data_IF_091978670603
#
_entry.id   IF_091978670603
#
_cell.length_a   1.000
_cell.length_b   1.000
_cell.length_c   1.000
_cell.angle_alpha   90.00
_cell.angle_beta   90.00
_cell.angle_gamma   90.00
#
_symmetry.space_group_name_H-M   'P 1'
#
loop_
_entity.id
_entity.type
_entity.pdbx_description
1 polymer ?
#
# COMPACT_ATOMS: atom_id res chain seq x y z
N UNK A 1 33.45 10.67 -22.90
CA UNK A 1 34.00 9.20 -22.11
C UNK A 1 32.81 8.71 -22.02
N UNK A 2 32.28 7.55 -22.55
CA UNK A 2 31.04 6.49 -22.11
C UNK A 2 31.14 6.36 -20.30
N UNK A 3 30.56 6.71 -19.83
CA UNK A 3 30.27 6.07 -18.29
C UNK A 3 29.26 5.25 -18.30
N UNK A 4 29.39 4.21 -19.32
CA UNK A 4 28.45 3.16 -18.85
C UNK A 4 28.04 2.88 -17.12
N UNK A 5 26.77 2.98 -16.48
CA UNK A 5 26.72 2.78 -15.19
C UNK A 5 27.03 1.33 -14.49
N UNK A 6 27.10 1.40 -13.54
CA UNK A 6 27.74 0.11 -13.03
C UNK A 6 26.40 -0.58 -13.12
N UNK A 7 26.82 -2.04 -13.50
CA UNK A 7 26.17 -3.23 -14.07
C UNK A 7 25.21 -3.75 -12.31
N UNK A 8 24.31 -2.70 -11.74
CA UNK A 8 24.00 -3.45 -10.39
C UNK A 8 22.68 -4.60 -10.58
N UNK A 9 23.12 -5.45 -11.08
CA UNK A 9 22.34 -6.64 -10.72
C UNK A 9 20.76 -6.71 -11.18
N UNK A 10 20.60 -6.98 -12.66
CA UNK A 10 19.44 -7.21 -13.20
C UNK A 10 19.46 -6.13 -14.16
N UNK A 11 18.70 -5.74 -15.05
CA UNK A 11 18.07 -5.10 -16.22
C UNK A 11 16.93 -4.56 -15.92
N UNK A 12 16.97 -3.06 -14.98
CA UNK A 12 15.49 -2.82 -14.56
C UNK A 12 14.53 -2.71 -15.97
N UNK A 13 14.38 -2.83 -17.27
CA UNK A 13 13.25 -3.68 -17.50
C UNK A 13 12.76 -4.77 -17.49
N UNK A 14 13.90 -5.76 -17.17
CA UNK A 14 13.59 -7.29 -16.62
C UNK A 14 12.71 -7.33 -15.32
N UNK A 15 13.14 -6.34 -14.18
CA UNK A 15 11.99 -6.16 -13.19
C UNK A 15 10.97 -5.55 -13.90
N UNK A 16 10.53 -4.67 -14.06
CA UNK A 16 9.47 -3.94 -14.61
C UNK A 16 8.37 -5.11 -15.88
N UNK A 17 8.83 -5.82 -16.67
CA UNK A 17 8.28 -6.74 -17.21
C UNK A 17 7.78 -7.81 -16.94
N UNK A 18 8.44 -8.60 -15.35
CA UNK A 18 8.30 -9.34 -15.09
C UNK A 18 7.50 -8.99 -13.76
N UNK A 19 7.18 -8.07 -13.35
CA UNK A 19 6.44 -7.30 -11.85
C UNK A 19 4.80 -7.92 -12.75
N UNK A 20 4.56 -8.70 -11.54
CA UNK A 20 2.94 -8.53 -11.57
C UNK A 20 1.78 -8.35 -10.28
N UNK A 21 0.93 -8.00 -10.65
CA UNK A 21 -0.19 -7.88 -9.57
C UNK A 21 -0.69 -8.77 -8.51
N UNK A 22 -0.41 -9.46 -8.13
CA UNK A 22 -0.61 -11.16 -7.15
C UNK A 22 -2.27 -11.11 -6.57
N UNK A 23 -2.85 -11.76 -6.38
CA UNK A 23 -4.13 -11.46 -5.52
C UNK A 23 -3.77 -12.01 -4.02
N UNK A 24 -4.30 -11.17 -2.85
CA UNK A 24 -3.19 -11.02 -1.77
C UNK A 24 -3.17 -12.57 -1.24
N UNK A 25 -4.33 -13.62 -1.66
CA UNK A 25 -4.57 -14.62 -0.98
C UNK A 25 -3.21 -15.59 -1.54
N UNK A 26 -2.43 -15.20 -2.60
CA UNK A 26 -1.39 -15.75 -2.96
C UNK A 26 -0.26 -15.34 -3.03
N UNK A 27 -0.35 -14.85 -1.59
CA UNK A 27 1.40 -13.96 -0.76
C UNK A 27 1.56 -14.83 0.04
N UNK A 28 2.35 -15.51 0.10
CA UNK A 28 2.89 -16.69 1.04
C UNK A 28 4.00 -16.08 2.24
N UNK A 29 4.12 -16.55 3.25
CA UNK A 29 4.78 -15.93 3.90
C UNK A 29 6.51 -16.75 3.71
N UNK A 30 7.86 -16.33 4.00
CA UNK A 30 7.68 -15.38 4.72
C UNK A 30 7.48 -13.83 3.89
N UNK A 31 7.32 -12.64 4.30
CA UNK A 31 7.08 -11.55 4.61
C UNK A 31 8.53 -10.93 4.39
N UNK A 32 8.65 -9.61 3.89
CA UNK A 32 10.19 -8.96 3.96
C UNK A 32 10.38 -8.93 5.25
N UNK A 33 11.41 -9.05 6.21
CA UNK A 33 12.28 -8.32 7.22
C UNK A 33 12.09 -7.11 7.59
N UNK A 34 12.41 -6.54 8.39
CA UNK A 34 12.69 -5.29 8.67
C UNK A 34 13.60 -4.11 7.61
N UNK A 35 14.59 -4.47 7.76
CA UNK A 35 15.61 -3.78 6.74
C UNK A 35 15.17 -3.87 5.14
N UNK A 36 14.57 -5.00 5.04
CA UNK A 36 14.24 -4.93 3.70
C UNK A 36 13.08 -4.32 3.15
N UNK A 37 12.42 -4.18 4.35
CA UNK A 37 11.27 -3.26 4.66
C UNK A 37 11.01 -1.89 4.19
N UNK A 38 12.22 -1.66 5.05
CA UNK A 38 12.55 -0.21 5.60
C UNK A 38 13.50 0.53 3.61
N UNK A 39 13.78 -0.74 2.90
CA UNK A 39 14.36 -0.10 1.75
C UNK A 39 13.23 -0.03 0.74
N UNK A 40 11.87 -0.91 0.78
CA UNK A 40 10.93 -0.83 -0.11
C UNK A 40 10.07 0.30 0.56
N UNK A 41 9.87 0.20 1.45
CA UNK A 41 9.48 1.81 1.69
C UNK A 41 10.58 3.50 0.91
N UNK A 42 11.38 3.13 1.48
CA UNK A 42 12.35 4.42 0.89
C UNK A 42 11.99 4.79 -0.50
N UNK A 43 12.24 3.12 -1.87
CA UNK A 43 12.42 3.19 -2.77
C UNK A 43 11.05 4.42 -3.43
N UNK A 44 9.76 4.63 -2.59
CA UNK A 44 8.91 5.64 -2.71
C UNK A 44 9.18 6.70 -2.06
N UNK A 45 10.50 7.31 -1.94
CA UNK A 45 11.02 8.72 -1.38
C UNK A 45 11.64 9.11 -3.00
N UNK A 46 11.63 8.20 -4.20
CA UNK A 46 12.53 8.61 -5.28
C UNK A 46 11.60 9.29 -6.01
N UNK A 47 10.06 8.86 -5.82
CA UNK A 47 9.08 9.14 -7.16
C UNK A 47 9.10 10.28 -7.38
N UNK A 48 8.57 10.96 -8.17
CA UNK A 48 8.36 12.35 -8.97
C UNK A 48 7.33 12.50 -8.44
N UNK A 49 7.60 14.13 -7.61
CA UNK A 49 6.51 14.90 -6.65
C UNK A 49 7.05 16.50 -7.07
N UNK A 50 5.93 16.53 -7.24
CA UNK A 50 5.49 18.61 -7.28
C UNK A 50 5.97 19.07 -5.81
N UNK A 51 7.26 19.63 -5.86
CA UNK A 51 7.65 20.45 -4.90
C UNK A 51 8.14 19.76 -3.50
N UNK A 52 8.56 18.34 -3.94
CA UNK A 52 8.91 17.52 -2.50
C UNK A 52 7.92 17.88 -1.81
N UNK A 53 7.23 17.76 -1.69
CA UNK A 53 5.61 17.55 -1.12
C UNK A 53 5.57 16.36 -0.30
N UNK A 54 5.82 14.43 -0.77
CA UNK A 54 5.82 13.86 -0.65
C UNK A 54 4.35 13.49 0.13
N UNK A 55 2.93 13.53 -0.86
CA UNK A 55 2.22 13.13 -0.35
C UNK A 55 1.02 12.21 0.55
N UNK A 56 2.42 11.76 0.71
CA UNK A 56 1.70 10.06 1.16
C UNK A 56 1.96 9.84 2.38
N UNK A 57 1.55 8.88 3.13
CA UNK A 57 2.13 8.04 4.32
C UNK A 57 1.57 6.42 4.23
N UNK A 58 2.82 5.81 4.40
CA UNK A 58 2.55 4.18 4.06
C UNK A 58 2.81 3.90 5.69
N UNK A 59 1.27 2.96 6.01
CA UNK A 59 1.35 2.29 7.35
C UNK A 59 1.28 0.80 7.39
N UNK A 60 2.37 0.76 8.33
CA UNK A 60 2.13 -1.01 8.29
C UNK A 60 1.30 -1.38 8.85
N UNK A 61 0.24 -2.24 8.98
CA UNK A 61 -0.47 -2.94 9.73
C UNK A 61 0.45 -4.49 10.25
N UNK A 62 0.51 -4.43 11.62
CA UNK A 62 1.50 -5.54 12.05
C UNK A 62 0.31 -6.53 12.11
N UNK A 63 1.00 -7.88 12.83
CA UNK A 63 0.10 -9.08 13.40
C UNK A 63 -1.29 -8.63 14.21
N UNK A 64 -0.25 -8.22 15.09
CA UNK A 64 -1.58 -7.69 16.42
C UNK A 64 -2.43 -7.25 15.95
N UNK A 65 -2.42 -6.16 14.60
CA UNK A 65 -3.22 -5.08 14.40
C UNK A 65 -4.20 -5.77 13.57
N UNK A 66 -4.20 -7.17 13.35
CA UNK A 66 -4.84 -8.17 12.35
C UNK A 66 -6.36 -7.72 12.09
N UNK A 67 -6.06 -8.00 13.58
CA UNK A 67 -8.06 -8.55 13.94
C UNK A 67 -8.66 -7.06 13.88
N UNK A 68 -7.79 -6.00 14.56
CA UNK A 68 -8.77 -4.39 14.41
C UNK A 68 -9.15 -4.30 12.65
N UNK A 69 -8.57 -4.63 11.82
CA UNK A 69 -8.35 -4.19 10.21
C UNK A 69 -9.18 -4.91 9.67
N UNK A 70 -9.62 -6.37 10.71
CA UNK A 70 -10.80 -7.12 10.37
C UNK A 70 -12.02 -7.04 10.55
N UNK A 71 -12.29 -6.25 11.98
CA UNK A 71 -13.49 -5.53 11.82
C UNK A 71 -13.73 -4.75 11.25
N UNK A 72 -12.73 -3.39 11.05
CA UNK A 72 -13.36 -2.35 10.01
C UNK A 72 -13.92 -2.78 8.73
N UNK A 73 -13.11 -3.97 8.46
CA UNK A 73 -13.82 -4.28 6.69
C UNK A 73 -15.32 -5.16 6.99
N UNK A 74 -15.61 -5.79 8.34
CA UNK A 74 -17.39 -6.37 8.71
C UNK A 74 -17.73 -5.04 8.82
N UNK A 75 -17.43 -4.18 9.75
CA UNK A 75 -18.39 -2.40 9.49
C UNK A 75 -18.52 -2.45 8.27
N UNK A 76 -17.27 -1.90 7.34
CA UNK A 76 -17.40 -1.44 6.46
C UNK A 76 -18.50 -2.56 5.66
N UNK A 77 -18.33 -3.49 5.63
CA UNK A 77 -19.48 -4.68 4.89
C UNK A 77 -21.05 -4.40 5.57
N UNK A 78 -21.30 -4.23 6.67
CA UNK A 78 -22.61 -3.88 7.34
C UNK A 78 -23.18 -2.60 6.78
N UNK A 79 -22.33 -1.34 7.06
CA UNK A 79 -22.67 -0.34 6.50
C UNK A 79 -23.53 -0.66 5.33
N UNK A 80 -23.02 -0.94 4.19
CA UNK A 80 -23.45 -1.23 3.03
C UNK A 80 -24.02 -1.89 2.52
N UNK A 81 -24.23 -3.13 3.44
CA UNK A 81 -24.85 -4.68 3.42
C UNK A 81 -25.66 -4.77 4.47
N UNK A 82 -26.46 -4.51 5.18
CA UNK A 82 -27.07 -4.37 6.47
C UNK A 82 -28.09 -5.94 6.43
N UNK A 83 -28.08 -6.30 5.46
CA UNK A 83 -29.04 -7.57 5.44
C UNK A 83 -27.71 -9.32 5.40
N UNK A 84 -26.25 -8.62 5.64
CA UNK A 84 -25.25 -9.21 4.93
C UNK A 84 -25.05 -10.75 6.45
N UNK A 85 -25.28 -11.78 6.29
CA UNK A 85 -24.95 -12.84 7.11
C UNK A 85 -23.57 -13.25 7.64
N UNK A 86 -23.86 -13.69 9.06
CA UNK A 86 -22.24 -13.88 9.69
C UNK A 86 -21.48 -14.94 8.59
N UNK A 87 -21.65 -15.64 7.44
CA UNK A 87 -20.55 -15.88 7.01
C UNK A 87 -19.95 -14.88 5.85
N UNK A 88 -20.81 -14.08 5.21
CA UNK A 88 -20.01 -12.99 4.55
C UNK A 88 -19.05 -11.64 5.40
N UNK A 89 -19.37 -11.59 6.75
CA UNK A 89 -18.71 -11.11 7.76
C UNK A 89 -17.31 -11.64 8.57
N UNK A 90 -17.67 -12.95 8.27
CA UNK A 90 -16.08 -14.02 8.69
C UNK A 90 -15.80 -13.56 7.42
N UNK A 91 -16.26 -13.68 5.90
CA UNK A 91 -15.29 -13.35 4.51
C UNK A 91 -14.40 -12.36 4.76
N UNK A 92 -15.31 -11.46 5.48
CA UNK A 92 -15.13 -9.87 5.40
C UNK A 92 -13.55 -9.86 6.19
N UNK A 93 -13.59 -10.41 7.37
CA UNK A 93 -12.40 -10.13 8.65
C UNK A 93 -11.16 -10.86 8.11
N UNK A 94 -11.51 -11.99 7.35
CA UNK A 94 -10.23 -12.96 6.61
C UNK A 94 -9.73 -12.40 6.10
N UNK A 95 -9.81 -11.04 5.04
CA UNK A 95 -9.94 -10.31 4.49
C UNK A 95 -7.95 -9.31 4.67
N UNK A 96 -7.89 -9.81 6.20
CA UNK A 96 -7.26 -8.95 7.18
C UNK A 96 -6.06 -9.38 7.03
N UNK A 97 -6.17 -10.94 6.92
CA UNK A 97 -4.69 -12.14 6.74
C UNK A 97 -4.47 -12.50 5.87
N UNK A 98 -4.78 -12.20 4.58
CA UNK A 98 -4.73 -12.83 3.12
C UNK A 98 -2.94 -12.01 2.70
N UNK A 99 -2.29 -11.39 3.76
CA UNK A 99 -0.86 -10.88 2.92
C UNK A 99 -0.34 -11.10 4.23
N UNK A 100 1.09 -11.83 4.17
CA UNK A 100 2.24 -11.91 5.28
C UNK A 100 2.67 -10.32 5.72
N UNK A 101 2.91 -9.36 4.66
CA UNK A 101 3.24 -7.90 5.01
C UNK A 101 1.95 -7.51 4.14
N UNK A 102 1.76 -6.42 4.97
CA UNK A 102 -0.08 -5.39 4.63
C UNK A 102 0.44 -3.53 5.01
N UNK A 103 0.55 -3.54 4.09
CA UNK A 103 1.42 -1.81 3.77
C UNK A 103 -0.55 -1.13 3.37
N UNK A 104 -1.24 -0.22 4.25
CA UNK A 104 -1.78 0.81 3.42
C UNK A 104 -1.14 2.05 3.12
N UNK A 105 -1.31 2.65 1.58
CA UNK A 105 -0.79 3.70 1.40
C UNK A 105 -1.82 5.19 1.72
N UNK A 106 -1.81 5.49 2.21
CA UNK A 106 -2.55 7.24 2.61
C UNK A 106 -2.57 8.28 1.93
N UNK A 107 -2.80 9.02 1.42
CA UNK A 107 -2.62 10.10 0.46
C UNK A 107 -2.75 11.26 1.62
N UNK A 108 -2.00 12.30 1.56
CA UNK A 108 -2.09 13.54 2.68
C UNK A 108 -2.31 14.14 1.83
N UNK A 109 -3.38 15.01 2.05
CA UNK A 109 -4.02 16.59 1.41
C UNK A 109 -4.39 17.29 2.67
N UNK A 110 -2.71 17.51 3.23
CA UNK A 110 -3.22 18.90 4.11
C UNK A 110 -3.11 20.03 3.55
N UNK A 111 -4.08 20.73 4.50
CA UNK A 111 -4.11 22.13 4.15
C UNK A 111 -2.60 23.20 3.97
N UNK A 112 -1.75 22.47 4.35
CA UNK A 112 -0.31 22.91 4.39
C UNK A 112 0.10 23.25 2.89
N UNK A 113 -0.60 22.84 1.96
CA UNK A 113 0.10 22.84 1.01
C UNK A 113 -0.87 22.89 -0.13
N UNK A 114 -1.98 24.36 0.13
CA UNK A 114 -3.05 24.27 -0.74
C UNK A 114 -3.08 24.61 -2.27
N UNK A 115 -2.12 25.19 -2.74
CA UNK A 115 -1.67 25.39 -3.99
C UNK A 115 -1.56 23.72 -5.17
N UNK A 116 -1.21 23.15 -4.74
CA UNK A 116 -1.06 21.67 -5.50
C UNK A 116 -2.39 21.06 -5.84
N UNK A 117 -2.79 20.47 -6.67
CA UNK A 117 -4.09 19.76 -7.53
C UNK A 117 -4.63 18.44 -6.38
N UNK A 118 -5.13 18.00 -5.87
CA UNK A 118 -5.47 16.25 -5.37
C UNK A 118 -4.93 15.77 -6.71
N UNK A 119 -4.92 16.00 -7.75
CA UNK A 119 -4.57 14.80 -9.23
C UNK A 119 -3.19 14.72 -8.78
N UNK A 120 -2.70 15.89 -8.74
CA UNK A 120 -1.21 15.68 -8.83
C UNK A 120 -0.81 14.73 -7.65
N UNK A 121 -0.81 15.34 -6.45
CA UNK A 121 -0.69 14.57 -5.24
C UNK A 121 -0.98 13.17 -5.46
N UNK A 122 -1.81 12.68 -6.16
CA UNK A 122 -2.91 11.18 -6.53
C UNK A 122 -1.22 10.52 -7.16
N UNK A 123 -1.33 11.37 -8.34
CA UNK A 123 0.11 10.89 -9.38
C UNK A 123 1.20 10.56 -8.86
N UNK A 124 1.54 11.11 -7.80
CA UNK A 124 2.94 11.58 -7.26
C UNK A 124 3.27 10.09 -6.18
N UNK A 125 1.72 10.25 -5.58
CA UNK A 125 1.52 8.59 -4.97
C UNK A 125 1.29 7.03 -5.70
N UNK A 126 0.94 7.32 -6.78
CA UNK A 126 0.36 6.47 -7.68
C UNK A 126 1.85 6.03 -8.37
N UNK A 127 3.13 7.14 -8.39
CA UNK A 127 4.65 6.73 -8.61
C UNK A 127 5.35 6.38 -7.38
N UNK A 128 5.04 7.11 -6.17
CA UNK A 128 5.81 5.81 -5.25
C UNK A 128 4.93 4.77 -4.81
N UNK A 129 4.12 4.18 -4.80
CA UNK A 129 3.34 2.74 -4.77
C UNK A 129 4.16 2.13 -6.08
N UNK A 130 4.65 2.38 -7.19
CA UNK A 130 5.12 1.97 -8.33
C UNK A 130 6.51 1.79 -7.80
N UNK A 131 7.34 2.52 -7.32
CA UNK A 131 8.55 2.19 -6.87
C UNK A 131 8.69 1.30 -6.04
N UNK A 132 8.08 1.10 -4.69
CA UNK A 132 7.69 0.32 -3.68
C UNK A 132 7.92 -1.30 -4.45
N UNK A 133 6.62 -1.08 -5.62
CA UNK A 133 6.39 -2.63 -5.87
C UNK A 133 7.67 -3.14 -7.05
N UNK A 134 8.11 -2.52 -7.81
CA UNK A 134 9.36 -2.76 -8.25
C UNK A 134 10.90 -2.97 -7.67
N UNK A 135 10.71 -1.80 -6.54
CA UNK A 135 12.07 -2.48 -5.50
C UNK A 135 11.46 -3.91 -4.64
N UNK A 136 10.58 -4.41 -4.46
CA UNK A 136 10.27 -5.42 -3.61
C UNK A 136 10.38 -6.63 -4.78
N UNK A 137 9.98 -6.62 -6.38
CA UNK A 137 10.53 -7.34 -7.47
C UNK A 137 12.08 -7.94 -7.23
N UNK A 138 12.32 -6.71 -7.40
CA UNK A 138 13.83 -6.93 -7.69
C UNK A 138 14.67 -7.14 -6.31
N UNK A 139 13.81 -7.00 -4.72
CA UNK A 139 14.05 -7.84 -3.64
C UNK A 139 13.37 -9.40 -3.44
N UNK A 140 13.17 -9.56 -4.70
CA UNK A 140 12.43 -11.03 -4.72
C UNK A 140 11.14 -11.44 -3.57
N UNK A 141 10.67 -10.07 -3.75
CA UNK A 141 9.02 -10.57 -2.83
C UNK A 141 7.96 -10.25 -3.92
N UNK A 142 6.75 -11.26 -4.14
CA UNK A 142 6.05 -10.90 -4.87
C UNK A 142 4.82 -9.83 -4.56
N UNK A 143 4.33 -9.01 -4.63
CA UNK A 143 3.56 -8.23 -4.32
C UNK A 143 2.05 -7.71 -4.86
N UNK A 144 0.77 -7.20 -4.26
CA UNK A 144 -0.47 -7.17 -4.88
C UNK A 144 -1.20 -5.80 -4.11
N UNK A 145 -1.25 -4.97 -5.20
CA UNK A 145 -2.36 -3.56 -5.12
C UNK A 145 -3.55 -4.13 -5.48
N UNK A 146 -4.25 -3.77 -4.35
CA UNK A 146 -5.47 -3.88 -3.94
C UNK A 146 -6.40 -2.59 -3.32
N UNK A 147 -7.63 -2.46 -3.32
CA UNK A 147 -8.58 -1.01 -2.94
C UNK A 147 -9.80 -2.04 -2.44
N UNK A 148 -10.46 -1.27 -2.10
CA UNK A 148 -12.02 -1.23 -1.77
C UNK A 148 -13.03 -0.18 -1.40
N UNK A 149 -13.64 -0.36 -0.95
CA UNK A 149 -14.95 0.24 -0.14
C UNK A 149 -14.68 0.71 1.34
N UNK A 150 -14.13 -0.24 1.77
CA UNK A 150 -13.52 0.07 3.08
C UNK A 150 -12.59 0.98 3.34
N UNK A 151 -11.57 0.95 2.36
CA UNK A 151 -11.29 2.22 2.33
C UNK A 151 -11.68 3.46 2.91
N UNK A 152 -12.21 4.08 2.34
CA UNK A 152 -12.84 5.24 2.85
C UNK A 152 -14.22 5.37 3.74
N UNK A 153 -14.35 4.13 4.87
CA UNK A 153 -15.11 4.27 6.04
C UNK A 153 -14.66 4.76 7.19
N UNK A 154 -15.52 5.13 7.98
CA UNK A 154 -15.19 5.78 9.30
C UNK A 154 -14.26 5.38 9.89
N UNK A 155 -14.19 3.75 10.08
CA UNK A 155 -13.80 2.72 10.60
C UNK A 155 -12.13 2.77 10.06
N UNK A 156 -11.62 2.79 8.94
CA UNK A 156 -10.40 2.44 8.39
C UNK A 156 -9.79 4.18 9.37
N UNK A 157 -10.10 5.46 8.97
CA UNK A 157 -9.93 6.46 9.51
C UNK A 157 -9.63 6.38 10.58
N UNK A 158 -10.09 5.91 11.52
CA UNK A 158 -10.18 5.54 13.22
C UNK A 158 -8.98 4.75 13.44
N UNK A 159 -9.16 3.54 12.79
CA UNK A 159 -7.72 2.75 12.57
C UNK A 159 -6.35 3.27 12.10
N UNK A 160 -6.49 3.90 10.82
CA UNK A 160 -5.12 4.54 10.62
C UNK A 160 -4.82 6.01 10.98
N UNK A 161 -5.82 6.61 12.16
CA UNK A 161 -5.56 8.08 12.70
C UNK A 161 -5.71 8.91 11.96
N UNK A 162 -6.62 8.85 11.18
CA UNK A 162 -6.49 10.09 10.08
C UNK A 162 -7.59 11.09 10.97
N UNK A 163 -6.98 12.48 10.45
CA UNK A 163 -7.65 13.63 11.08
C UNK A 163 -9.52 14.06 10.29
N UNK A 164 -10.38 14.26 10.52
CA UNK A 164 -11.73 14.70 10.01
C UNK A 164 -11.41 15.19 8.85
N UNK A 165 -12.26 15.07 8.07
CA UNK A 165 -12.14 16.60 6.81
C UNK A 165 -12.40 17.53 7.42
#
# INVERSE_FOLDING_TARGET
MNTQPPDTGGDLWTHLAARRNFTLRRLEAPGPGADVLDRIVEAAAHAPDHGVLRPWRFVLIPEQRRADLGEVFAEALTERDPGCGPEALAKARDKAYRSPCLLVAVLRDDAAAPAIPVAEKLVSLGCAIQNMLVASQALGFATGLASGAAMDSAGMRRLLRLEPY
#
